data_IF_493127011605
#
_entry.id   IF_493127011605
#
_cell.length_a   1.000
_cell.length_b   1.000
_cell.length_c   1.000
_cell.angle_alpha   90.00
_cell.angle_beta   90.00
_cell.angle_gamma   90.00
#
_symmetry.space_group_name_H-M   'P 1'
#
loop_
_entity.id
_entity.type
_entity.pdbx_description
1 polymer ?
#
# COMPACT_ATOMS: atom_id res chain seq x y z
N UNK A 1 14.07 13.08 -3.06
CA UNK A 1 14.09 15.04 -3.11
C UNK A 1 13.33 15.91 -3.36
N UNK A 2 12.72 16.37 -4.55
CA UNK A 2 10.87 16.79 -5.00
C UNK A 2 10.32 16.85 -3.68
N UNK A 3 10.09 15.77 -3.73
CA UNK A 3 8.56 15.24 -2.56
C UNK A 3 9.16 15.30 -0.73
N UNK A 4 10.52 15.08 -0.56
CA UNK A 4 11.06 15.67 0.65
C UNK A 4 11.15 17.21 1.20
N UNK A 5 10.85 17.51 -0.09
CA UNK A 5 11.66 19.42 -0.14
C UNK A 5 10.54 19.63 0.00
N UNK A 6 9.01 19.00 -0.31
CA UNK A 6 7.69 19.94 -0.94
C UNK A 6 6.96 19.46 0.23
N UNK A 7 6.57 18.32 0.56
CA UNK A 7 5.78 17.49 1.48
C UNK A 7 6.21 16.69 2.66
N UNK A 8 5.06 16.88 4.07
CA UNK A 8 5.86 16.51 4.72
C UNK A 8 5.01 14.20 5.37
N UNK A 9 5.61 14.03 6.34
CA UNK A 9 5.31 12.72 5.92
C UNK A 9 4.28 12.22 5.99
N UNK A 10 3.33 13.44 6.70
CA UNK A 10 1.73 12.80 7.26
C UNK A 10 1.13 13.18 5.85
N UNK A 11 1.76 14.29 5.20
CA UNK A 11 0.73 14.03 3.49
C UNK A 11 1.34 13.17 2.68
N UNK A 12 2.92 12.03 2.65
CA UNK A 12 2.84 11.77 1.58
C UNK A 12 4.09 10.52 2.63
N UNK A 13 3.35 9.41 2.02
CA UNK A 13 4.63 7.99 2.73
C UNK A 13 5.13 7.33 1.79
N UNK A 14 6.42 6.64 1.64
CA UNK A 14 7.16 6.57 0.87
C UNK A 14 7.72 4.02 1.05
N UNK A 15 7.52 4.26 -0.14
CA UNK A 15 7.71 2.95 -0.38
C UNK A 15 8.95 2.60 -1.24
N UNK A 16 10.05 2.26 -0.87
CA UNK A 16 11.56 2.34 -1.84
C UNK A 16 11.91 0.70 -1.21
N UNK A 17 12.54 0.23 -2.73
CA UNK A 17 12.69 -1.21 -3.66
C UNK A 17 13.78 -0.98 -3.86
N UNK A 18 15.37 -1.14 -3.04
CA UNK A 18 16.30 -1.32 -4.12
C UNK A 18 17.41 -2.41 -3.92
N UNK A 19 16.91 -3.44 -4.76
CA UNK A 19 18.06 -5.22 -4.99
C UNK A 19 19.08 -5.07 -4.60
N UNK A 20 20.12 -3.88 -4.99
CA UNK A 20 21.24 -3.09 -5.30
C UNK A 20 22.04 -2.41 -4.00
N UNK A 21 21.13 -1.90 -3.36
CA UNK A 21 21.23 -1.18 -1.89
C UNK A 21 22.67 0.38 -2.28
N UNK A 22 22.79 0.59 -3.87
CA UNK A 22 23.06 2.06 -4.00
C UNK A 22 21.98 2.76 -3.95
N UNK A 23 21.82 2.81 -4.91
CA UNK A 23 20.57 4.35 -5.47
C UNK A 23 20.06 4.90 -4.26
N UNK A 24 18.68 4.15 -3.44
CA UNK A 24 17.58 3.91 -2.51
C UNK A 24 18.72 4.24 -1.50
N UNK A 25 19.83 3.82 -0.94
CA UNK A 25 20.43 3.33 0.63
C UNK A 25 20.50 4.99 1.04
N UNK A 26 20.90 5.49 0.35
CA UNK A 26 20.90 7.20 1.10
C UNK A 26 19.72 7.51 1.63
N UNK A 27 18.15 7.22 1.64
CA UNK A 27 17.41 7.48 2.06
C UNK A 27 17.11 6.74 3.08
N UNK A 28 17.71 6.23 4.13
CA UNK A 28 17.75 5.30 5.00
C UNK A 28 16.99 5.82 5.85
N UNK A 29 16.20 5.55 7.43
CA UNK A 29 15.63 6.23 7.89
C UNK A 29 15.07 8.03 7.22
N UNK A 30 14.64 7.76 6.83
CA UNK A 30 13.54 9.32 6.08
C UNK A 30 12.51 9.10 7.24
N UNK A 31 11.42 10.41 7.46
CA UNK A 31 10.88 9.56 7.87
C UNK A 31 9.06 9.67 7.24
N UNK A 32 9.51 9.78 6.12
CA UNK A 32 8.60 9.57 4.97
C UNK A 32 8.28 7.98 4.57
N UNK A 33 9.17 7.46 4.85
CA UNK A 33 9.39 5.91 4.68
C UNK A 33 8.10 4.97 6.03
N UNK A 34 7.54 4.31 5.32
CA UNK A 34 6.66 3.20 5.46
C UNK A 34 7.54 1.86 6.52
N UNK A 35 8.34 1.59 5.73
CA UNK A 35 9.15 0.54 6.18
C UNK A 35 10.87 1.06 5.87
N UNK A 36 11.91 0.36 6.42
CA UNK A 36 13.41 -0.20 6.17
C UNK A 36 13.33 -0.37 4.40
N UNK A 37 14.14 0.51 3.62
CA UNK A 37 14.40 -0.02 2.38
C UNK A 37 14.69 -1.87 2.02
N UNK A 38 13.88 -1.60 1.13
CA UNK A 38 13.69 -3.25 0.69
C UNK A 38 14.62 -3.45 0.15
N UNK A 39 15.18 -4.42 -0.02
CA UNK A 39 16.40 -4.83 -0.71
C UNK A 39 15.76 -6.93 -1.04
N UNK A 40 15.60 -7.39 -0.54
CA UNK A 40 14.79 -8.39 -1.12
C UNK A 40 13.47 -8.73 -1.66
N UNK A 41 14.16 -9.16 -2.79
CA UNK A 41 12.80 -9.45 -3.96
C UNK A 41 11.36 -10.06 -3.98
N UNK A 42 11.30 -11.26 -2.94
CA UNK A 42 10.46 -11.89 -2.67
C UNK A 42 9.48 -11.11 -1.39
N UNK A 43 10.39 -10.60 -0.87
CA UNK A 43 9.78 -9.40 -0.02
C UNK A 43 9.22 -7.93 -0.47
N UNK A 44 10.04 -7.66 -1.62
CA UNK A 44 9.50 -6.55 -2.46
C UNK A 44 8.24 -7.08 -3.62
N UNK A 45 7.61 -8.05 -3.39
CA UNK A 45 6.32 -8.77 -4.35
C UNK A 45 5.64 -8.69 -3.11
N UNK A 46 5.78 -9.43 -1.68
CA UNK A 46 4.94 -9.03 -0.78
C UNK A 46 4.58 -7.25 -0.52
N UNK A 47 5.03 -6.56 -1.05
CA UNK A 47 4.89 -4.69 -0.95
C UNK A 47 4.07 -4.59 -1.71
N UNK A 48 3.89 -5.03 -2.89
CA UNK A 48 2.54 -4.85 -4.15
C UNK A 48 1.65 -5.56 -3.72
N UNK A 49 1.94 -6.81 -2.78
CA UNK A 49 0.79 -7.11 -2.15
C UNK A 49 -0.42 -6.50 -0.83
N UNK A 50 0.70 -6.00 -0.49
CA UNK A 50 0.44 -5.18 0.96
C UNK A 50 -0.57 -3.69 0.08
N UNK A 51 0.35 -2.96 -0.40
CA UNK A 51 -0.28 -2.10 -1.50
C UNK A 51 -1.91 -2.55 -2.15
N UNK A 52 -2.28 -3.65 -2.45
CA UNK A 52 -3.30 -4.08 -3.12
C UNK A 52 -4.27 -4.14 -1.85
N UNK A 53 -4.15 -4.75 -0.38
CA UNK A 53 -4.57 -4.76 0.46
C UNK A 53 -5.17 -3.46 1.16
N UNK A 54 -3.82 -2.52 0.72
CA UNK A 54 -4.22 -0.88 1.40
C UNK A 54 -5.00 -0.26 0.75
N UNK A 55 -5.00 -0.55 -1.14
CA UNK A 55 -5.94 -0.06 -1.71
C UNK A 55 -7.28 0.02 -1.44
N UNK A 56 -7.36 -1.33 -1.30
CA UNK A 56 -8.97 -1.96 -0.48
C UNK A 56 -9.85 -1.07 -0.08
N UNK A 57 -8.32 -1.44 0.97
CA UNK A 57 -8.86 -0.77 2.51
C UNK A 57 -9.53 0.78 2.38
N UNK A 58 -8.43 1.86 1.47
CA UNK A 58 -8.82 2.48 1.11
C UNK A 58 -10.22 3.10 0.77
N UNK A 59 -10.51 1.88 -0.18
CA UNK A 59 -11.96 2.67 -0.99
C UNK A 59 -13.03 2.36 0.25
N UNK A 60 -12.95 1.21 1.08
CA UNK A 60 -13.81 1.02 2.17
C UNK A 60 -13.69 2.41 2.79
N UNK A 61 -12.64 3.25 3.31
CA UNK A 61 -12.48 4.34 4.19
C UNK A 61 -13.16 5.69 3.24
N UNK A 62 -13.03 5.57 1.48
CA UNK A 62 -13.63 6.67 1.06
C UNK A 62 -15.19 6.09 0.91
N UNK A 63 -15.54 4.58 0.60
CA UNK A 63 -16.98 4.88 0.90
C UNK A 63 -18.21 4.87 1.61
N UNK A 64 -17.42 5.34 3.08
CA UNK A 64 -18.17 5.18 4.45
C UNK A 64 -17.82 6.43 4.13
N UNK A 65 -17.13 7.04 3.87
CA UNK A 65 -16.98 8.95 4.13
C UNK A 65 -17.82 9.13 2.63
N UNK A 66 -18.93 8.61 2.19
CA UNK A 66 -19.64 8.86 0.86
C UNK A 66 -18.59 9.86 -0.41
N UNK A 67 -17.05 9.98 -0.14
CA UNK A 67 -16.31 9.90 -1.31
C UNK A 67 -16.01 9.42 -2.72
N UNK A 68 -15.21 10.29 -3.20
CA UNK A 68 -14.99 9.76 -4.77
C UNK A 68 -13.35 9.49 -4.53
N UNK A 69 -12.57 10.20 -3.62
CA UNK A 69 -10.97 10.02 -3.99
C UNK A 69 -10.41 10.76 -2.64
N UNK A 70 -9.23 10.26 -2.55
CA UNK A 70 -8.62 10.66 -1.13
C UNK A 70 -8.47 12.31 -0.98
N UNK A 71 -8.58 12.83 -1.85
CA UNK A 71 -8.65 14.75 -2.11
C UNK A 71 -10.00 15.31 -1.28
N UNK A 72 -10.81 14.22 -1.80
CA UNK A 72 -11.79 14.97 -1.23
C UNK A 72 -12.30 14.45 0.63
N UNK A 73 -11.32 13.31 0.95
CA UNK A 73 -11.56 12.43 1.99
C UNK A 73 -11.01 13.70 2.66
N UNK A 74 -9.74 13.61 2.64
CA UNK A 74 -8.63 14.73 3.48
C UNK A 74 -9.19 16.39 3.49
N UNK A 75 -10.60 16.63 2.53
CA UNK A 75 -10.76 17.83 2.88
C UNK A 75 -11.69 18.61 4.18
N UNK A 76 -12.60 16.81 4.72
CA UNK A 76 -13.41 17.07 5.36
C UNK A 76 -12.87 17.45 6.56
N UNK A 77 -13.46 17.71 7.55
CA UNK A 77 -13.10 17.76 8.74
C UNK A 77 -13.14 16.48 10.05
N UNK A 78 -12.29 16.33 10.61
CA UNK A 78 -12.50 15.34 11.46
C UNK A 78 -14.24 15.03 12.71
N UNK A 79 -15.05 16.29 12.51
CA UNK A 79 -16.43 15.76 12.98
C UNK A 79 -16.91 15.19 11.89
N UNK A 80 -17.16 15.66 10.33
CA UNK A 80 -17.79 15.35 9.60
C UNK A 80 -17.37 13.94 9.17
N UNK A 81 -16.02 13.45 9.67
CA UNK A 81 -15.69 12.05 9.45
C UNK A 81 -16.28 10.97 9.86
N UNK A 82 -16.33 11.58 11.34
CA UNK A 82 -17.19 10.93 12.71
C UNK A 82 -18.28 10.69 12.26
N UNK A 83 -19.25 12.47 11.58
CA UNK A 83 -20.87 12.03 11.67
C UNK A 83 -21.05 10.72 10.25
N UNK A 84 -20.37 10.89 9.40
CA UNK A 84 -20.72 9.91 8.24
C UNK A 84 -20.06 8.34 8.89
N UNK A 85 -19.41 8.42 9.40
CA UNK A 85 -19.11 6.90 9.87
C UNK A 85 -20.23 6.43 10.74
N UNK A 86 -21.42 7.33 11.13
CA UNK A 86 -22.27 6.91 12.42
C UNK A 86 -21.42 6.57 13.44
N UNK A 87 -20.44 7.24 13.77
CA UNK A 87 -19.54 7.67 15.19
C UNK A 87 -20.43 8.75 16.12
N UNK A 88 -20.35 8.57 17.40
CA UNK A 88 -21.27 9.36 18.01
C UNK A 88 -20.20 10.45 18.67
N UNK A 89 -20.00 11.83 19.22
CA UNK A 89 -19.18 12.89 19.37
C UNK A 89 -18.10 12.10 20.18
N UNK A 90 -18.42 11.71 21.53
CA UNK A 90 -17.64 11.40 22.49
C UNK A 90 -17.48 9.92 22.28
N UNK A 91 -17.54 9.31 21.30
CA UNK A 91 -16.78 7.70 21.16
C UNK A 91 -15.36 7.52 20.64
N UNK A 92 -13.90 7.00 21.46
CA UNK A 92 -13.24 6.73 21.32
C UNK A 92 -13.18 6.05 20.14
N UNK A 93 -12.33 6.53 19.03
CA UNK A 93 -12.39 5.80 17.67
C UNK A 93 -10.57 5.36 17.72
N UNK A 94 -10.39 4.36 17.20
CA UNK A 94 -9.07 3.88 16.47
C UNK A 94 -8.92 4.25 15.41
N UNK A 95 -7.45 5.32 15.26
CA UNK A 95 -7.51 5.59 14.01
C UNK A 95 -7.20 4.71 12.83
N UNK A 96 -6.93 3.70 13.14
CA UNK A 96 -6.62 2.55 12.01
C UNK A 96 -8.27 2.20 11.15
N UNK A 97 -9.59 2.25 11.91
CA UNK A 97 -10.66 1.77 11.09
C UNK A 97 -11.43 3.08 11.55
N UNK A 98 -11.23 4.46 11.61
CA UNK A 98 -11.54 5.73 11.07
C UNK A 98 -10.13 6.87 10.80
N UNK A 99 -9.63 6.89 9.61
CA UNK A 99 -8.62 7.64 10.06
C UNK A 99 -8.87 9.01 9.62
N UNK A 100 -8.93 10.43 10.40
CA UNK A 100 -9.01 11.67 9.93
C UNK A 100 -8.57 12.24 9.33
N UNK A 101 -7.42 11.40 8.41
CA UNK A 101 -6.91 11.83 7.43
C UNK A 101 -5.59 10.62 6.45
N UNK A 102 -5.53 10.84 5.16
CA UNK A 102 -5.03 9.51 4.44
C UNK A 102 -3.15 10.09 3.97
N UNK A 103 -2.45 9.94 4.14
CA UNK A 103 -1.36 9.99 3.34
C UNK A 103 -1.75 9.63 2.00
N UNK A 104 -1.13 10.09 1.05
CA UNK A 104 -0.63 9.36 -0.47
C UNK A 104 0.57 8.65 0.30
N UNK A 105 0.34 7.77 -0.84
CA UNK A 105 1.11 6.36 -0.61
C UNK A 105 2.33 6.49 -2.10
N UNK A 106 3.92 6.89 -2.09
CA UNK A 106 4.60 6.51 -3.40
C UNK A 106 5.34 5.37 -3.30
N UNK A 107 5.36 4.43 -3.87
CA UNK A 107 5.90 3.03 -4.23
C UNK A 107 6.81 3.65 -4.87
N UNK A 108 8.26 3.12 -5.00
CA UNK A 108 9.68 3.48 -5.96
C UNK A 108 10.32 2.18 -5.84
N UNK A 109 10.34 1.32 -7.12
CA UNK A 109 11.25 0.42 -7.50
C UNK A 109 12.38 0.86 -8.87
N UNK A 110 13.54 0.60 -8.32
CA UNK A 110 14.72 1.11 -8.60
C UNK A 110 14.78 0.33 -9.89
N UNK A 111 14.66 -1.14 -9.26
CA UNK A 111 14.84 -1.95 -11.15
C UNK A 111 13.76 -3.02 -11.07
N UNK A 112 12.78 -2.73 -11.91
CA UNK A 112 11.85 -3.61 -12.48
C UNK A 112 12.15 -5.26 -12.31
N UNK A 113 13.36 -4.95 -13.39
CA UNK A 113 13.81 -6.11 -13.81
C UNK A 113 13.82 -7.53 -12.91
N UNK A 114 14.60 -7.18 -11.66
CA UNK A 114 15.01 -8.17 -10.54
C UNK A 114 14.02 -8.41 -10.24
N UNK A 115 12.64 -7.87 -9.92
CA UNK A 115 11.60 -8.33 -9.67
C UNK A 115 10.76 -9.30 -10.40
N UNK A 116 10.99 -8.95 -11.76
CA UNK A 116 10.14 -9.57 -13.07
C UNK A 116 11.05 -11.21 -12.45
N UNK A 117 12.11 -11.00 -12.14
CA UNK A 117 13.37 -12.63 -12.62
C UNK A 117 12.65 -13.37 -11.38
N UNK A 118 11.98 -13.00 -10.73
CA UNK A 118 11.63 -13.75 -8.84
C UNK A 118 10.39 -14.17 -9.33
N UNK A 119 9.24 -12.96 -9.60
CA UNK A 119 7.95 -13.88 -9.45
C UNK A 119 7.35 -12.93 -11.00
N UNK A 120 7.58 -13.07 -12.07
CA UNK A 120 6.93 -12.09 -13.26
C UNK A 120 5.52 -12.11 -13.02
N UNK A 121 4.93 -12.99 -13.04
CA UNK A 121 3.09 -13.14 -12.86
C UNK A 121 2.34 -12.31 -11.85
N UNK A 122 2.96 -12.64 -10.39
CA UNK A 122 2.83 -12.08 -9.50
C UNK A 122 2.75 -10.45 -9.37
N UNK A 123 4.00 -10.06 -9.54
CA UNK A 123 4.36 -8.41 -9.97
C UNK A 123 3.49 -7.85 -10.67
N UNK A 124 3.68 -8.39 -12.14
CA UNK A 124 2.16 -7.99 -13.22
C UNK A 124 1.09 -7.32 -13.24
N UNK A 125 0.98 -9.16 -12.27
CA UNK A 125 -0.82 -8.79 -11.90
C UNK A 125 -0.96 -7.39 -10.79
N UNK A 126 -0.15 -7.73 -9.89
CA UNK A 126 -0.01 -6.57 -8.96
C UNK A 126 0.12 -4.91 -9.81
N UNK A 127 1.21 -5.04 -10.38
CA UNK A 127 1.72 -3.61 -11.02
C UNK A 127 0.04 -3.23 -11.58
N UNK A 128 -0.56 -4.12 -12.51
CA UNK A 128 -1.67 -3.75 -13.24
C UNK A 128 -2.77 -3.53 -12.39
N UNK A 129 -2.98 -4.16 -11.17
CA UNK A 129 -4.23 -3.99 -10.99
C UNK A 129 -4.16 -2.68 -10.10
N UNK A 130 -2.97 -2.31 -9.69
CA UNK A 130 -2.60 -1.11 -8.66
C UNK A 130 -2.74 -0.04 -9.57
N UNK A 131 -2.46 0.09 -10.88
CA UNK A 131 -2.13 1.04 -11.51
C UNK A 131 -3.64 1.66 -12.41
N UNK A 132 -4.23 0.76 -12.42
CA UNK A 132 -5.99 0.32 -13.05
C UNK A 132 -6.74 1.21 -11.46
N UNK A 133 -6.15 0.81 -10.27
CA UNK A 133 -7.58 1.46 -9.63
C UNK A 133 -6.91 2.38 -8.26
N UNK A 134 -5.40 2.49 -8.26
CA UNK A 134 -4.75 3.13 -7.35
C UNK A 134 -5.24 4.50 -6.80
N UNK A 135 -5.53 5.36 -8.33
CA UNK A 135 -5.19 6.70 -8.54
C UNK A 135 -6.57 7.25 -7.71
N UNK A 136 -7.58 6.81 -7.34
CA UNK A 136 -8.68 7.77 -6.43
C UNK A 136 -8.11 7.72 -4.93
N UNK A 137 -7.15 6.09 -4.56
CA UNK A 137 -7.03 6.01 -3.66
C UNK A 137 -5.92 6.73 -2.81
N UNK A 138 -5.01 7.51 -3.85
CA UNK A 138 -3.92 8.05 -3.26
C UNK A 138 -2.16 7.15 -3.35
N UNK A 139 -2.72 6.03 -4.54
CA UNK A 139 -1.49 5.02 -4.20
C UNK A 139 -1.11 5.35 -5.51
N UNK A 140 0.57 5.40 -5.42
CA UNK A 140 1.39 5.72 -6.91
C UNK A 140 2.58 4.65 -6.97
N UNK A 141 2.69 5.08 -8.11
CA UNK A 141 3.93 3.76 -8.52
C UNK A 141 5.28 4.51 -9.40
N UNK A 142 6.26 4.37 -9.04
CA UNK A 142 7.02 4.74 -10.13
C UNK A 142 7.94 3.47 -9.99
N UNK A 143 8.36 3.14 -11.30
CA UNK A 143 9.42 1.82 -11.81
C UNK A 143 10.47 2.52 -12.54
N UNK A 144 11.59 1.93 -12.21
CA UNK A 144 12.38 2.34 -12.76
C UNK A 144 13.23 0.43 -13.14
N UNK A 145 13.66 0.94 -14.61
CA UNK A 145 14.79 -0.33 -15.01
C UNK A 145 15.69 0.17 -16.13
N UNK A 146 17.07 -0.40 -15.75
CA UNK A 146 18.13 -0.55 -16.83
C UNK A 146 17.69 -1.22 -17.98
N UNK A 147 16.97 -2.16 -17.59
CA UNK A 147 16.63 -3.35 -18.95
C UNK A 147 15.89 -3.33 -19.37
N UNK A 148 15.60 -2.18 -20.20
CA UNK A 148 14.26 -2.10 -21.17
C UNK A 148 14.11 -3.07 -22.34
N UNK A 149 13.89 -4.37 -21.86
CA UNK A 149 13.47 -5.47 -23.08
C UNK A 149 11.76 -5.44 -22.79
N UNK A 150 11.40 -6.05 -23.61
CA UNK A 150 9.56 -6.87 -23.74
C UNK A 150 9.62 -7.62 -22.38
N UNK A 151 9.90 -8.80 -21.94
CA UNK A 151 9.96 -9.45 -20.77
C UNK A 151 9.81 -8.90 -19.33
N UNK A 152 10.23 -7.42 -19.34
CA UNK A 152 10.23 -6.46 -18.17
C UNK A 152 9.20 -5.43 -18.52
N UNK A 153 9.05 -5.13 -19.73
CA UNK A 153 8.21 -4.06 -19.50
C UNK A 153 7.15 -4.40 -20.85
N UNK A 154 6.67 -5.99 -20.05
CA UNK A 154 5.51 -6.42 -20.69
C UNK A 154 4.67 -5.16 -21.21
N UNK A 155 3.42 -5.81 -22.20
CA UNK A 155 2.45 -5.15 -22.91
C UNK A 155 1.44 -4.62 -21.55
N UNK A 156 1.32 -5.44 -20.81
CA UNK A 156 -0.16 -4.89 -19.63
C UNK A 156 0.60 -4.13 -18.95
N UNK A 157 1.87 -3.85 -18.30
CA UNK A 157 2.63 -3.20 -17.43
C UNK A 157 2.60 -1.77 -18.51
N UNK A 158 2.92 -1.85 -19.98
CA UNK A 158 2.56 -0.67 -20.68
C UNK A 158 1.13 -0.08 -20.63
N UNK A 159 0.42 -0.81 -21.07
CA UNK A 159 -1.02 -0.38 -21.02
C UNK A 159 -1.77 0.32 -19.88
N UNK A 160 -1.07 0.12 -18.65
CA UNK A 160 -1.24 0.32 -17.58
C UNK A 160 -0.95 1.68 -16.94
N UNK A 161 0.22 1.68 -17.26
CA UNK A 161 1.37 3.00 -17.09
C UNK A 161 1.53 3.73 -18.50
N UNK A 162 0.92 4.57 -18.59
CA UNK A 162 1.10 6.27 -19.58
C UNK A 162 1.76 6.98 -19.68
N UNK A 163 2.36 7.46 -18.17
CA UNK A 163 3.36 8.21 -18.26
C UNK A 163 4.52 7.77 -18.29
N UNK A 164 5.56 7.66 -18.92
CA UNK A 164 6.77 7.32 -19.01
C UNK A 164 7.96 8.32 -19.52
N UNK A 165 8.71 8.21 -19.05
CA UNK A 165 10.01 8.95 -19.33
C UNK A 165 11.54 7.70 -19.36
N UNK A 166 11.67 7.87 -20.85
CA UNK A 166 13.00 7.57 -21.49
C UNK A 166 14.32 8.19 -21.40
N UNK A 167 15.15 7.96 -20.39
CA UNK A 167 16.57 8.43 -20.60
C UNK A 167 16.93 7.72 -21.95
N UNK A 168 18.66 8.26 -21.68
CA UNK A 168 19.62 7.61 -23.00
C UNK A 168 19.93 6.34 -23.28
N UNK A 169 19.03 5.50 -24.15
CA UNK A 169 19.40 4.34 -24.24
C UNK A 169 20.16 3.77 -25.48
N UNK A 170 20.76 2.24 -25.62
CA UNK A 170 21.57 1.38 -26.34
C UNK A 170 20.93 1.87 -27.92
N UNK A 171 19.72 1.50 -28.13
CA UNK A 171 19.30 0.98 -29.27
C UNK A 171 17.72 1.46 -29.61
N UNK A 172 17.55 1.47 -30.42
CA UNK A 172 16.12 1.45 -31.30
C UNK A 172 14.78 0.98 -30.86
N UNK A 173 15.05 -0.22 -30.70
CA UNK A 173 14.42 -1.36 -29.63
C UNK A 173 14.09 -1.05 -28.46
N UNK A 174 15.01 -0.50 -27.87
CA UNK A 174 14.72 -0.12 -26.35
C UNK A 174 14.43 1.08 -26.28
N UNK A 175 14.69 1.78 -27.14
CA UNK A 175 13.65 3.10 -27.38
C UNK A 175 12.12 2.54 -27.30
N UNK A 176 11.72 1.97 -28.64
CA UNK A 176 10.41 1.16 -28.57
C UNK A 176 9.68 0.59 -27.51
N UNK A 177 10.68 -0.20 -26.87
CA UNK A 177 10.11 -0.69 -25.42
C UNK A 177 9.71 -0.37 -24.77
N UNK A 178 10.25 1.31 -24.44
CA UNK A 178 9.90 2.20 -22.94
C UNK A 178 8.76 3.22 -23.66
N UNK A 179 9.09 4.17 -24.96
CA UNK A 179 8.50 5.45 -25.21
C UNK A 179 7.21 4.72 -26.47
N UNK A 180 7.37 3.40 -27.02
CA UNK A 180 6.93 2.96 -28.64
C UNK A 180 6.99 3.95 -29.15
N UNK A 181 7.97 4.36 -29.20
CA UNK A 181 8.82 5.64 -29.96
C UNK A 181 10.19 5.53 -30.47
N UNK A 182 10.81 5.86 -31.42
CA UNK A 182 12.11 6.25 -31.29
C UNK A 182 12.26 7.39 -30.96
N UNK A 183 13.94 7.44 -30.56
CA UNK A 183 14.58 9.20 -30.33
C UNK A 183 14.97 8.90 -29.26
N UNK A 184 15.09 7.98 -28.09
CA UNK A 184 15.77 8.16 -26.33
C UNK A 184 17.32 6.97 -27.38
N UNK A 185 17.53 6.68 -28.19
CA UNK A 185 19.11 6.16 -28.70
C UNK A 185 19.55 7.46 -29.15
N UNK A 186 18.99 8.61 -29.73
CA UNK A 186 19.82 9.95 -29.46
C UNK A 186 20.18 10.98 -28.71
N UNK A 187 19.78 10.68 -27.72
CA UNK A 187 19.78 11.16 -26.33
C UNK A 187 21.47 11.45 -26.04
N UNK A 188 21.52 12.69 -25.82
CA UNK A 188 23.42 12.98 -25.02
C UNK A 188 23.55 12.24 -24.14
N UNK A 189 22.96 11.84 -22.63
CA UNK A 189 22.75 11.41 -21.37
C UNK A 189 23.28 12.26 -20.67
N UNK A 190 23.33 12.04 -19.37
CA UNK A 190 23.57 12.88 -18.33
C UNK A 190 22.49 13.83 -17.90
N UNK A 191 21.05 13.23 -17.74
CA UNK A 191 20.15 13.57 -17.53
C UNK A 191 18.71 14.52 -19.10
N UNK A 192 19.40 14.18 -19.89
CA UNK A 192 19.10 13.92 -21.12
C UNK A 192 18.07 13.29 -21.25
N UNK A 193 16.76 12.96 -21.47
CA UNK A 193 15.01 12.75 -21.82
C UNK A 193 14.31 12.91 -22.15
N UNK A 194 13.46 12.30 -22.97
CA UNK A 194 12.31 11.92 -23.45
C UNK A 194 11.07 11.42 -22.46
N UNK A 195 9.88 12.81 -22.72
CA UNK A 195 8.98 12.77 -21.47
C UNK A 195 7.57 12.13 -22.43
N UNK A 196 7.18 11.00 -22.49
CA UNK A 196 6.05 10.80 -23.29
C UNK A 196 4.79 11.34 -21.91
N UNK A 197 3.81 11.90 -22.60
CA UNK A 197 2.39 12.35 -21.43
C UNK A 197 1.59 11.37 -22.09
N UNK A 198 0.71 11.04 -20.95
CA UNK A 198 -0.22 10.55 -20.34
C UNK A 198 -1.62 10.37 -21.92
N UNK A 199 -1.93 9.63 -22.66
CA UNK A 199 -3.19 9.84 -23.13
C UNK A 199 -2.84 10.41 -24.75
N UNK A 200 -1.25 10.50 -25.32
CA UNK A 200 -1.24 11.11 -26.60
C UNK A 200 0.45 10.63 -26.89
N UNK A 201 0.55 10.90 -28.22
CA UNK A 201 1.71 10.40 -28.58
C UNK A 201 3.18 11.53 -28.68
N UNK A 202 2.39 12.44 -27.81
CA UNK A 202 3.43 13.32 -28.15
C UNK A 202 4.80 13.27 -27.25
N UNK A 203 5.90 12.98 -27.87
CA UNK A 203 7.17 13.39 -26.88
C UNK A 203 7.60 14.89 -26.63
N UNK A 204 8.19 14.76 -25.66
CA UNK A 204 8.70 16.23 -25.30
C UNK A 204 9.99 15.83 -24.34
N UNK A 205 10.88 16.23 -25.41
CA UNK A 205 12.57 16.46 -24.73
C UNK A 205 12.53 17.31 -23.52
N UNK A 206 13.35 16.74 -22.76
CA UNK A 206 13.62 17.35 -21.62
C UNK A 206 14.84 17.50 -20.87
N UNK A 207 15.41 18.28 -19.78
CA UNK A 207 16.80 17.56 -19.39
C UNK A 207 16.78 17.60 -17.35
N UNK A 208 16.94 16.70 -16.97
CA UNK A 208 17.12 16.53 -15.87
C UNK A 208 17.49 17.74 -15.39
N UNK A 209 17.01 17.53 -13.90
CA UNK A 209 18.20 18.12 -12.48
C UNK A 209 19.27 17.20 -12.02
N UNK A 210 20.47 17.91 -11.96
CA UNK A 210 21.23 17.39 -11.67
C UNK A 210 21.38 17.66 -10.10
N UNK A 211 21.66 16.90 -9.27
CA UNK A 211 21.48 17.03 -7.60
C UNK A 211 22.83 16.28 -7.41
N UNK A 212 23.33 16.14 -7.00
CA UNK A 212 24.92 16.07 -6.55
C UNK A 212 24.61 15.20 -5.25
N UNK A 213 25.46 13.73 -4.58
CA UNK A 213 25.46 13.17 -3.55
C UNK A 213 25.43 14.37 -2.19
N UNK A 214 26.40 15.46 -2.42
CA UNK A 214 26.03 16.21 -1.18
C UNK A 214 24.83 16.91 -0.86
N UNK A 215 24.26 17.62 -1.87
CA UNK A 215 23.12 17.71 -1.99
C UNK A 215 21.96 16.90 -1.49
N UNK A 216 22.05 15.61 -2.02
CA UNK A 216 20.62 14.34 -1.25
C UNK A 216 21.53 14.26 0.17
N UNK A 217 22.59 14.39 0.42
CA UNK A 217 23.26 13.98 1.94
C UNK A 217 22.71 15.72 2.95
N UNK A 218 22.47 16.46 2.86
CA UNK A 218 22.12 17.83 3.18
C UNK A 218 20.65 17.73 3.45
N UNK A 219 19.91 17.19 2.90
CA UNK A 219 18.78 17.40 2.65
C UNK A 219 17.91 16.45 3.51
N UNK A 220 18.57 14.91 3.40
CA UNK A 220 18.25 13.91 4.18
C UNK A 220 18.45 14.08 5.79
N UNK A 221 19.61 14.90 5.62
CA UNK A 221 20.37 15.52 7.26
C UNK A 221 19.40 16.14 7.96
N UNK A 222 18.76 17.11 6.84
CA UNK A 222 17.71 18.13 7.69
C UNK A 222 16.50 17.38 7.94
N UNK A 223 16.00 16.50 6.47
CA UNK A 223 14.37 16.12 7.34
C UNK A 223 14.67 14.83 8.53
N UNK A 224 15.94 14.33 8.66
CA UNK A 224 15.65 13.18 9.81
C UNK A 224 15.55 13.96 10.87
N UNK A 225 16.28 15.30 10.99
CA UNK A 225 16.27 15.92 12.30
C UNK A 225 14.98 16.28 12.85
N UNK A 226 14.31 16.10 11.88
CA UNK A 226 12.83 16.71 12.42
C UNK A 226 11.80 15.84 12.70
N UNK A 227 11.74 14.60 12.46
CA UNK A 227 11.04 13.40 13.15
C UNK A 227 12.03 12.18 12.79
N UNK A 228 11.60 10.85 13.38
CA UNK A 228 12.33 9.72 13.52
C UNK A 228 11.50 9.18 12.60
N UNK A 229 11.93 8.00 11.84
CA UNK A 229 10.77 7.27 11.13
C UNK A 229 9.68 6.20 12.03
N UNK A 230 8.92 6.35 11.47
CA UNK A 230 7.64 5.42 12.19
C UNK A 230 7.08 4.54 11.53
N UNK A 231 7.56 2.99 10.95
CA UNK A 231 7.23 2.34 10.40
C UNK A 231 6.23 1.54 10.47
N UNK A 232 5.29 1.04 9.60
CA UNK A 232 4.10 0.48 9.85
C UNK A 232 4.16 -0.99 10.05
N UNK A 233 3.64 -1.49 11.42
CA UNK A 233 4.38 -2.13 12.16
C UNK A 233 3.63 -3.95 11.16
N UNK A 234 2.78 -3.69 10.17
CA UNK A 234 2.58 -4.77 8.98
C UNK A 234 3.92 -5.26 8.48
N UNK A 235 4.56 -4.05 7.49
CA UNK A 235 5.42 -3.98 6.71
C UNK A 235 6.84 -4.86 7.08
N UNK A 236 7.05 -3.84 8.83
CA UNK A 236 8.19 -4.63 9.43
C UNK A 236 7.96 -6.26 9.93
N UNK A 237 6.91 -6.89 10.25
CA UNK A 237 6.46 -7.88 10.13
C UNK A 237 6.55 -9.06 8.94
N UNK A 238 6.08 -8.62 7.83
CA UNK A 238 6.07 -8.81 6.47
C UNK A 238 7.46 -9.16 5.95
N UNK A 239 8.73 -7.80 6.34
CA UNK A 239 9.74 -8.16 6.62
C UNK A 239 10.79 -8.85 7.22
N UNK A 240 10.65 -9.14 8.59
CA UNK A 240 11.05 -9.89 10.05
C UNK A 240 11.05 -11.14 9.83
N UNK A 241 9.80 -11.75 9.05
CA UNK A 241 9.13 -13.06 8.79
C UNK A 241 8.22 -13.72 9.91
N UNK A 242 8.10 -12.83 11.12
CA UNK A 242 6.97 -13.23 12.50
C UNK A 242 5.56 -13.00 11.83
N UNK A 243 4.88 -14.55 11.99
CA UNK A 243 3.66 -13.98 12.36
C UNK A 243 2.80 -13.71 13.98
N UNK A 244 1.57 -13.05 13.81
CA UNK A 244 0.88 -12.44 15.35
C UNK A 244 0.44 -13.38 16.10
N UNK A 245 1.24 -12.91 17.33
CA UNK A 245 0.76 -13.79 18.25
C UNK A 245 0.03 -12.44 19.45
N UNK A 246 -1.20 -12.98 19.21
CA UNK A 246 -2.32 -12.02 19.76
C UNK A 246 -2.08 -11.29 20.99
N UNK A 247 -2.88 -10.70 21.36
CA UNK A 247 -2.93 -10.01 22.65
C UNK A 247 -4.37 -9.38 22.82
N UNK A 248 -4.82 -9.49 24.69
CA UNK A 248 -6.17 -9.27 25.14
C UNK A 248 -7.50 -9.27 24.24
N UNK A 249 -8.57 -9.91 24.44
CA UNK A 249 -9.53 -10.26 23.80
C UNK A 249 -10.69 -9.52 24.53
N UNK A 250 -11.29 -8.08 23.39
CA UNK A 250 -12.18 -7.48 24.21
C UNK A 250 -13.27 -8.68 24.80
N UNK A 251 -14.03 -7.73 25.61
CA UNK A 251 -15.33 -8.81 26.36
C UNK A 251 -16.49 -8.92 25.38
N UNK A 252 -16.34 -8.28 24.24
CA UNK A 252 -17.76 -8.38 23.34
C UNK A 252 -17.62 -9.74 22.53
N UNK A 253 -16.23 -10.19 22.29
CA UNK A 253 -15.53 -11.29 21.48
C UNK A 253 -15.75 -12.22 21.44
N UNK A 254 -16.19 -13.10 22.93
CA UNK A 254 -17.37 -14.42 22.48
C UNK A 254 -18.79 -14.45 21.80
N UNK A 255 -19.18 -13.32 22.23
CA UNK A 255 -20.78 -13.01 21.65
C UNK A 255 -20.61 -12.50 20.17
N UNK A 256 -19.97 -11.68 19.74
CA UNK A 256 -19.31 -11.54 18.53
C UNK A 256 -18.64 -13.14 17.65
N UNK A 257 -18.33 -14.02 18.17
CA UNK A 257 -18.35 -14.88 17.55
C UNK A 257 -19.44 -15.83 17.58
N UNK A 258 -20.40 -15.64 18.37
CA UNK A 258 -21.76 -16.66 18.43
C UNK A 258 -22.16 -15.93 16.95
N UNK A 259 -22.65 -14.48 17.15
CA UNK A 259 -23.31 -14.02 16.09
C UNK A 259 -22.66 -14.31 14.61
N UNK A 260 -21.16 -14.25 14.52
CA UNK A 260 -20.75 -14.67 13.21
C UNK A 260 -21.04 -16.47 12.64
N UNK A 261 -20.97 -16.70 13.84
CA UNK A 261 -21.23 -18.96 13.58
C UNK A 261 -22.71 -19.06 13.87
N UNK A 262 -23.69 -18.49 14.17
CA UNK A 262 -24.93 -18.45 13.80
C UNK A 262 -25.48 -17.99 12.43
N UNK A 263 -24.98 -17.38 12.52
CA UNK A 263 -25.15 -16.25 10.87
C UNK A 263 -24.24 -16.88 9.33
N UNK A 264 -23.57 -17.64 10.01
CA UNK A 264 -22.37 -18.23 8.51
C UNK A 264 -22.32 -16.91 8.17
N UNK A 265 -21.84 -15.81 8.94
CA UNK A 265 -21.41 -14.05 8.21
C UNK A 265 -20.18 -13.57 8.73
N UNK A 266 -19.13 -13.68 8.38
CA UNK A 266 -18.05 -12.66 8.83
C UNK A 266 -17.84 -11.33 8.81
N UNK A 267 -19.23 -10.55 9.06
CA UNK A 267 -19.62 -9.20 8.43
C UNK A 267 -19.19 -8.19 9.29
N UNK A 268 -18.50 -6.96 9.16
CA UNK A 268 -18.32 -5.74 10.20
C UNK A 268 -20.25 -5.16 10.13
N UNK A 269 -20.46 -5.09 9.61
CA UNK A 269 -21.88 -4.47 9.40
C UNK A 269 -23.12 -5.32 10.16
N UNK A 270 -22.69 -6.84 10.05
CA UNK A 270 -23.84 -7.75 10.78
C UNK A 270 -23.23 -7.25 12.40
N UNK A 271 -22.26 -7.58 12.82
CA UNK A 271 -21.63 -7.23 13.78
C UNK A 271 -22.17 -5.88 14.77
N UNK A 272 -22.36 -4.69 13.60
CA UNK A 272 -22.64 -3.19 14.29
C UNK A 272 -23.88 -3.35 14.50
N UNK A 273 -24.59 -3.78 13.37
CA UNK A 273 -26.46 -4.18 14.08
C UNK A 273 -26.78 -5.08 14.92
N UNK A 274 -25.58 -6.32 15.63
CA UNK A 274 -26.35 -7.46 16.04
C UNK A 274 -26.05 -6.99 17.47
N UNK A 275 -24.32 -6.31 17.73
CA UNK A 275 -24.30 -6.26 18.91
C UNK A 275 -23.96 -4.59 19.34
N UNK A 276 -24.65 -3.82 18.63
CA UNK A 276 -25.04 -2.11 18.75
C UNK A 276 -23.66 -1.36 19.05
N UNK A 277 -22.55 -1.78 18.42
CA UNK A 277 -20.95 -1.62 18.06
C UNK A 277 -21.03 -0.53 17.09
N UNK A 278 -19.76 0.07 17.53
CA UNK A 278 -19.04 1.05 16.28
C UNK A 278 -18.38 0.56 15.47
N UNK A 279 -18.35 0.64 14.52
CA UNK A 279 -17.75 0.15 12.69
C UNK A 279 -16.18 -0.27 13.39
N UNK A 280 -15.42 0.72 13.83
CA UNK A 280 -14.38 0.08 14.68
C UNK A 280 -13.88 -1.32 15.44
N UNK A 281 -14.90 -1.21 16.64
CA UNK A 281 -14.74 -1.89 17.28
C UNK A 281 -15.34 -3.45 16.42
N UNK A 282 -16.42 -3.34 15.89
CA UNK A 282 -16.63 -4.78 14.90
C UNK A 282 -15.79 -4.98 14.13
N UNK A 283 -14.86 -3.95 13.34
CA UNK A 283 -13.80 -4.54 12.21
C UNK A 283 -12.65 -4.98 12.99
N UNK A 284 -12.22 -5.05 14.54
CA UNK A 284 -11.64 -5.24 14.87
C UNK A 284 -12.03 -6.69 15.33
N UNK A 285 -12.79 -6.85 16.01
CA UNK A 285 -13.41 -8.27 16.61
C UNK A 285 -13.39 -9.21 15.54
N UNK A 286 -13.64 -9.04 13.89
CA UNK A 286 -13.69 -9.65 13.05
C UNK A 286 -12.04 -9.99 12.32
N UNK A 287 -11.37 -9.49 12.78
CA UNK A 287 -9.99 -9.45 12.72
C UNK A 287 -9.28 -10.41 13.86
N UNK A 288 -9.97 -10.13 14.92
CA UNK A 288 -9.17 -11.13 15.73
C UNK A 288 -9.89 -12.36 15.82
N UNK A 289 -10.75 -12.52 14.89
CA UNK A 289 -11.88 -13.73 14.56
C UNK A 289 -10.91 -14.55 13.31
N UNK A 290 -10.42 -13.94 12.64
CA UNK A 290 -9.59 -14.29 11.84
C UNK A 290 -8.19 -14.83 11.98
N UNK A 291 -7.31 -14.01 13.49
CA UNK A 291 -6.07 -14.26 13.92
C UNK A 291 -6.66 -16.11 14.56
N UNK A 292 -7.83 -16.18 15.37
CA UNK A 292 -8.25 -17.52 15.82
C UNK A 292 -8.54 -18.35 14.84
N UNK A 293 -8.66 -18.24 13.56
CA UNK A 293 -8.90 -19.08 12.63
C UNK A 293 -10.36 -19.30 12.42
N UNK A 294 -11.41 -18.84 13.24
CA UNK A 294 -12.64 -18.86 13.17
C UNK A 294 -13.33 -18.61 11.63
N UNK A 295 -13.18 -17.47 11.14
CA UNK A 295 -13.03 -16.67 9.94
C UNK A 295 -11.81 -16.83 8.84
N UNK A 296 -12.28 -16.84 7.50
CA UNK A 296 -11.46 -17.10 6.60
C UNK A 296 -10.48 -15.65 6.38
N UNK A 297 -9.33 -15.81 5.82
CA UNK A 297 -8.80 -14.35 5.40
C UNK A 297 -9.32 -13.20 5.12
N UNK A 298 -9.16 -11.79 5.32
CA UNK A 298 -9.63 -10.83 4.90
C UNK A 298 -10.13 -10.71 3.23
N UNK A 299 -11.02 -10.57 3.45
CA UNK A 299 -11.53 -10.68 1.52
C UNK A 299 -12.38 -9.31 1.02
N UNK A 300 -11.78 -7.91 1.45
CA UNK A 300 -12.25 -6.95 1.05
C UNK A 300 -13.71 -6.61 1.58
N UNK A 301 -14.26 -5.95 1.18
CA UNK A 301 -15.37 -5.45 1.16
C UNK A 301 -16.77 -6.73 1.54
N UNK A 302 -16.26 -8.00 0.90
CA UNK A 302 -17.16 -9.16 0.86
C UNK A 302 -17.18 -9.52 2.16
N UNK A 303 -18.00 -10.49 3.28
CA UNK A 303 -18.50 -10.93 4.20
C UNK A 303 -17.23 -12.05 4.30
N UNK A 304 -16.58 -11.91 5.67
CA UNK A 304 -15.69 -13.49 5.68
C UNK A 304 -15.92 -14.82 6.01
N UNK A 305 -15.24 -15.31 4.59
CA UNK A 305 -16.23 -17.20 4.74
C UNK A 305 -15.59 -17.66 6.23
N UNK A 306 -16.96 -18.17 7.24
CA UNK A 306 -17.17 -19.07 8.53
C UNK A 306 -15.86 -20.51 8.48
N UNK A 307 -15.15 -20.28 8.66
CA UNK A 307 -14.39 -21.38 8.84
C UNK A 307 -14.51 -22.66 9.97
N UNK A 308 -15.23 -22.32 10.92
CA UNK A 308 -15.76 -22.83 12.18
C UNK A 308 -17.41 -23.33 12.29
N UNK A 309 -17.57 -24.10 12.69
CA UNK A 309 -18.81 -24.37 13.53
C UNK A 309 -18.90 -23.82 14.86
N UNK A 310 -20.38 -23.51 15.00
CA UNK A 310 -20.79 -23.25 16.87
C UNK A 310 -20.45 -23.92 17.58
N UNK A 311 -20.67 -25.72 17.28
CA UNK A 311 -20.16 -27.25 17.96
C UNK A 311 -19.24 -27.25 18.43
N UNK A 312 -18.08 -26.77 17.20
CA UNK A 312 -16.48 -26.91 17.13
C UNK A 312 -16.11 -25.98 18.64
N UNK A 313 -16.56 -24.72 18.08
CA UNK A 313 -16.32 -23.23 19.10
C UNK A 313 -16.63 -23.62 20.78
N UNK A 314 -17.72 -24.16 20.55
CA UNK A 314 -18.02 -24.55 22.31
C UNK A 314 -17.75 -25.42 22.80
N UNK A 315 -16.89 -26.38 22.05
CA UNK A 315 -15.96 -27.75 23.13
C UNK A 315 -14.59 -27.14 23.00
N UNK A 316 -14.45 -25.82 22.68
CA UNK A 316 -13.22 -25.39 22.38
C UNK A 316 -12.92 -24.28 23.83
N UNK A 317 -14.22 -23.93 24.35
CA UNK A 317 -14.47 -22.86 24.90
C UNK A 317 -14.58 -24.07 26.27
N UNK A 318 -15.44 -24.97 26.55
CA UNK A 318 -15.43 -25.90 27.46
C UNK A 318 -14.01 -26.63 27.83
N UNK A 319 -13.10 -27.33 26.84
CA UNK A 319 -11.55 -27.67 27.07
C UNK A 319 -10.54 -26.28 27.67
N UNK A 320 -10.88 -25.18 27.35
CA UNK A 320 -10.35 -23.63 27.61
C UNK A 320 -10.74 -23.73 28.87
N UNK A 321 -11.64 -24.32 29.58
CA UNK A 321 -12.30 -23.68 31.07
C UNK A 321 -11.87 -24.78 31.63
N UNK A 322 -10.98 -25.97 31.57
CA UNK A 322 -10.74 -27.25 32.36
C UNK A 322 -9.42 -27.09 32.53
N UNK A 323 -8.73 -26.18 31.70
CA UNK A 323 -7.17 -25.77 32.34
C UNK A 323 -6.52 -24.71 32.78
N UNK A 324 -8.03 -23.85 33.07
CA UNK A 324 -7.53 -22.21 34.17
C UNK A 324 -7.54 -23.01 35.57
#
# INVERSE_FOLDING_TARGET
>A
LGILMTRSPHQVRLLLVDPKMVELACFKDVPHLLCPVVTDMKKAAGILEWAESKMDERYEFLSMANVRNIALYNRLGEAEIRERYGVEPDEEVDPRYCPFHLPYILIVIDELADLMLVSPKEVETSITRLAQKSRAVGIHIILATQRPSVDVITGLIKSNLPARIGFRVASKVDSRTILDQNGAEKLLGSGDMLFLLPGTSKLIRAQGTFVSEEEIARVVAFVKGQLSPDFSRDLVRMQTGDQPTGGSKDPLYDDAVRVVLETQRGSVSLLQRKLEIGYSRAARLIDFMAEDGIVGAYKGSQAREVLYTLEEWVERLASQGESS
#
